data_IF_248034662649
#
_entry.id   IF_248034662649
#
_cell.length_a   1.000
_cell.length_b   1.000
_cell.length_c   1.000
_cell.angle_alpha   90.00
_cell.angle_beta   90.00
_cell.angle_gamma   90.00
#
_symmetry.space_group_name_H-M   'P 1'
#
loop_
_entity.id
_entity.type
_entity.pdbx_description
1 polymer ?
#
# COMPACT_ATOMS: atom_id res chain seq x y z
N UNK A 1 13.51 51.76 -35.64
CA UNK A 1 13.21 50.60 -34.95
C UNK A 1 13.28 50.99 -33.32
N UNK A 2 12.00 51.09 -32.78
CA UNK A 2 11.52 50.97 -31.24
C UNK A 2 11.31 49.73 -31.19
N UNK A 3 11.84 49.42 -29.60
CA UNK A 3 12.19 47.40 -29.21
C UNK A 3 10.54 48.21 -28.57
N UNK A 4 9.97 47.38 -28.86
CA UNK A 4 8.23 46.60 -28.31
C UNK A 4 8.42 45.62 -27.07
N UNK A 5 8.85 46.43 -25.93
CA UNK A 5 9.31 45.80 -24.56
C UNK A 5 7.92 45.41 -24.30
N UNK A 6 7.69 43.80 -24.67
CA UNK A 6 6.63 43.36 -24.08
C UNK A 6 6.30 43.45 -23.02
N UNK A 7 5.20 43.67 -22.33
CA UNK A 7 4.37 43.90 -21.11
C UNK A 7 3.88 42.39 -20.63
N UNK A 8 4.72 42.00 -20.16
CA UNK A 8 4.50 40.32 -19.11
C UNK A 8 3.88 40.78 -18.11
N UNK A 9 2.81 41.17 -17.90
CA UNK A 9 1.88 41.09 -17.06
C UNK A 9 2.63 40.19 -15.65
N UNK A 10 2.56 40.54 -14.40
CA UNK A 10 3.60 40.25 -13.43
C UNK A 10 2.69 39.01 -12.92
N UNK A 11 3.96 37.96 -12.94
CA UNK A 11 3.82 36.35 -12.04
C UNK A 11 3.10 36.37 -11.20
N UNK A 12 1.67 36.46 -10.97
CA UNK A 12 0.90 36.43 -9.56
C UNK A 12 1.40 35.63 -9.01
N UNK A 13 2.24 35.93 -8.08
CA UNK A 13 2.88 34.56 -6.75
C UNK A 13 1.53 34.51 -5.93
N UNK A 14 0.99 33.11 -6.98
CA UNK A 14 -0.24 32.29 -6.30
C UNK A 14 0.05 31.75 -4.33
N UNK A 15 -0.25 32.52 -3.65
CA UNK A 15 -0.01 32.13 -2.57
C UNK A 15 -0.47 30.93 -2.05
N UNK A 16 1.08 30.24 -1.61
CA UNK A 16 0.82 28.65 -1.37
C UNK A 16 -0.36 28.40 -0.71
N UNK A 17 -0.55 28.77 0.39
CA UNK A 17 -1.42 28.61 1.30
C UNK A 17 -2.85 28.51 0.98
N UNK A 18 -2.96 29.74 -0.22
CA UNK A 18 -4.57 29.58 -0.72
C UNK A 18 -4.55 28.62 -1.75
N UNK A 19 -3.66 28.16 -2.18
CA UNK A 19 -3.50 27.04 -3.41
C UNK A 19 -4.47 25.95 -2.81
N UNK A 20 -3.92 26.00 -1.13
CA UNK A 20 -5.02 24.89 -0.41
C UNK A 20 -5.87 24.69 -0.26
N UNK A 21 -6.49 26.17 0.07
CA UNK A 21 -7.83 26.07 0.33
C UNK A 21 -8.99 26.14 -0.48
N UNK A 22 -8.60 26.28 -2.23
CA UNK A 22 -9.49 26.41 -2.96
C UNK A 22 -9.45 24.97 -3.17
N UNK A 23 -8.09 23.75 -3.08
CA UNK A 23 -8.72 22.54 -3.83
C UNK A 23 -9.14 21.39 -2.45
N UNK A 24 -8.93 22.17 -1.61
CA UNK A 24 -9.60 21.55 -0.20
C UNK A 24 -11.26 22.10 -0.23
N UNK A 25 -11.60 22.89 -1.32
CA UNK A 25 -13.04 23.28 -1.00
C UNK A 25 -13.48 22.91 -2.37
N UNK A 26 -12.72 22.42 -3.48
CA UNK A 26 -13.42 21.27 -4.36
C UNK A 26 -12.91 20.27 -3.84
N UNK A 27 -12.69 19.73 -2.90
CA UNK A 27 -12.59 18.64 -3.03
C UNK A 27 -13.74 18.03 -1.53
N UNK A 28 -13.87 18.82 -0.94
CA UNK A 28 -15.40 19.02 -0.26
C UNK A 28 -16.19 18.92 -0.57
N UNK A 29 -16.51 19.69 -2.11
CA UNK A 29 -17.65 19.67 -2.93
C UNK A 29 -17.72 18.09 -3.18
N UNK A 30 -16.47 17.35 -4.29
CA UNK A 30 -16.23 15.95 -4.88
C UNK A 30 -16.78 15.29 -3.49
N UNK A 31 -16.49 15.70 -2.51
CA UNK A 31 -16.53 14.57 -1.33
C UNK A 31 -18.03 14.35 -0.80
N UNK A 32 -19.19 15.34 -0.26
CA UNK A 32 -20.44 15.74 -0.51
C UNK A 32 -20.69 15.01 -1.77
N UNK A 33 -20.66 15.12 -3.40
CA UNK A 33 -20.89 14.50 -4.16
C UNK A 33 -20.78 12.88 -4.11
N UNK A 34 -19.83 12.65 -3.53
CA UNK A 34 -19.25 11.47 -3.76
C UNK A 34 -20.52 10.65 -2.84
N UNK A 35 -20.41 11.32 -1.32
CA UNK A 35 -21.39 10.62 -0.40
C UNK A 35 -22.76 10.62 -0.79
N UNK A 36 -23.11 11.31 -1.52
CA UNK A 36 -25.05 11.56 -2.11
C UNK A 36 -25.01 10.35 -3.07
N UNK A 37 -24.07 9.91 -3.95
CA UNK A 37 -23.89 9.14 -4.85
C UNK A 37 -23.48 7.63 -4.24
N UNK A 38 -23.13 7.46 -3.33
CA UNK A 38 -22.75 6.09 -2.54
C UNK A 38 -23.52 6.01 -2.17
N UNK A 39 -24.33 6.68 -1.09
CA UNK A 39 -25.62 6.17 -0.59
C UNK A 39 -26.83 5.64 -1.36
N UNK A 40 -26.72 5.83 -2.51
CA UNK A 40 -28.17 6.03 -3.49
C UNK A 40 -27.15 4.22 -4.04
N UNK A 41 -25.79 4.25 -4.26
CA UNK A 41 -25.22 3.47 -5.06
C UNK A 41 -25.44 2.03 -4.36
N UNK A 42 -24.81 2.22 -3.48
CA UNK A 42 -24.11 0.70 -2.21
C UNK A 42 -25.30 -0.12 -2.37
N UNK A 43 -26.67 0.37 -1.92
CA UNK A 43 -27.22 -0.98 -2.07
C UNK A 43 -27.62 -1.88 -3.37
N UNK A 44 -27.50 -1.11 -4.55
CA UNK A 44 -27.81 -1.42 -5.94
C UNK A 44 -26.74 -2.54 -5.74
N UNK A 45 -25.16 -2.01 -5.72
CA UNK A 45 -23.92 -2.82 -5.67
C UNK A 45 -23.71 -4.13 -4.62
N UNK A 46 -24.43 -3.86 -3.59
CA UNK A 46 -24.85 -4.80 -3.24
C UNK A 46 -25.63 -6.20 -3.50
N UNK A 47 -26.91 -5.81 -3.95
CA UNK A 47 -27.54 -6.92 -4.60
C UNK A 47 -27.04 -7.35 -5.74
N UNK A 48 -26.15 -7.15 -6.47
CA UNK A 48 -25.44 -7.30 -7.30
C UNK A 48 -24.20 -8.85 -7.09
N UNK A 49 -23.71 -8.74 -6.04
CA UNK A 49 -23.01 -9.54 -5.29
C UNK A 49 -23.28 -10.53 -4.77
N UNK A 50 -23.62 -12.32 -4.92
CA UNK A 50 -24.36 -13.01 -4.14
C UNK A 50 -23.71 -13.84 -3.08
N UNK A 51 -22.38 -13.39 -3.12
CA UNK A 51 -21.83 -13.48 -1.62
C UNK A 51 -21.80 -12.47 -0.87
N UNK A 52 -22.31 -11.41 -1.31
CA UNK A 52 -22.90 -10.15 -0.21
C UNK A 52 -24.11 -10.59 0.65
N UNK A 53 -25.27 -11.27 -0.23
CA UNK A 53 -26.35 -11.20 0.35
C UNK A 53 -26.84 -12.48 1.53
N UNK A 54 -25.52 -13.76 0.91
CA UNK A 54 -25.60 -14.41 2.10
C UNK A 54 -25.33 -14.08 2.90
N UNK A 55 -23.88 -13.05 2.99
CA UNK A 55 -23.51 -12.34 4.55
C UNK A 55 -24.32 -11.73 5.02
N UNK A 56 -25.07 -10.56 4.29
CA UNK A 56 -25.89 -9.76 5.19
C UNK A 56 -27.33 -10.43 5.81
N UNK A 57 -27.20 -12.17 5.05
CA UNK A 57 -28.74 -12.67 5.89
C UNK A 57 -28.20 -12.99 6.99
N UNK A 58 -26.81 -13.77 7.54
CA UNK A 58 -26.31 -13.85 8.83
C UNK A 58 -25.93 -12.98 9.56
N UNK A 59 -25.19 -11.67 9.09
CA UNK A 59 -24.57 -10.47 9.67
C UNK A 59 -25.21 -9.47 10.22
N UNK A 60 -26.17 -9.20 8.95
CA UNK A 60 -26.55 -7.86 9.25
C UNK A 60 -25.86 -6.76 8.43
N UNK A 61 -26.27 -5.44 7.92
CA UNK A 61 -25.48 -4.39 7.05
C UNK A 61 -25.68 -3.35 7.53
N UNK A 62 -25.06 -2.54 7.64
CA UNK A 62 -25.54 -0.89 7.48
C UNK A 62 -24.24 0.30 7.12
N UNK A 63 -24.67 1.03 6.60
CA UNK A 63 -24.07 2.05 5.51
C UNK A 63 -24.29 2.95 6.65
N UNK A 64 -23.53 3.98 7.40
CA UNK A 64 -23.46 5.05 8.00
C UNK A 64 -22.38 6.24 7.28
N UNK A 65 -23.53 6.95 6.87
CA UNK A 65 -23.21 8.26 6.78
C UNK A 65 -23.22 9.64 7.25
N UNK A 66 -23.54 9.43 8.53
CA UNK A 66 -24.10 10.72 9.53
C UNK A 66 -22.82 11.45 9.92
N UNK A 67 -21.98 11.05 9.75
CA UNK A 67 -20.52 11.99 9.86
C UNK A 67 -20.17 12.67 8.54
N UNK A 68 -20.13 13.85 8.87
CA UNK A 68 -19.69 14.47 7.51
C UNK A 68 -18.27 14.57 6.70
N UNK A 69 -17.40 13.90 7.63
CA UNK A 69 -16.06 13.58 7.16
C UNK A 69 -15.73 11.94 6.69
N UNK A 70 -17.23 11.50 7.24
CA UNK A 70 -16.73 9.91 6.97
C UNK A 70 -17.47 8.89 6.36
N UNK A 71 -17.51 8.26 5.57
CA UNK A 71 -18.54 6.85 5.60
C UNK A 71 -17.99 6.09 5.34
N UNK A 72 -19.01 5.09 6.15
CA UNK A 72 -18.41 3.87 7.20
C UNK A 72 -19.29 2.47 6.63
N UNK A 73 -19.44 1.77 5.71
CA UNK A 73 -20.09 0.13 5.33
C UNK A 73 -19.60 -0.66 6.46
N UNK A 74 -20.61 -1.32 6.74
CA UNK A 74 -20.08 -2.40 7.91
C UNK A 74 -21.20 -3.54 7.91
N UNK A 75 -20.84 -4.82 8.47
CA UNK A 75 -21.46 -5.92 8.87
C UNK A 75 -21.43 -5.97 9.87
N UNK A 76 -23.26 -6.18 10.48
CA UNK A 76 -23.21 -5.97 12.00
C UNK A 76 -23.19 -6.45 12.74
N UNK A 77 -22.62 -6.59 14.27
CA UNK A 77 -22.31 -7.80 15.45
C UNK A 77 -23.09 -9.25 14.88
N UNK A 78 -22.36 -10.05 15.11
CA UNK A 78 -23.14 -11.31 15.12
C UNK A 78 -23.26 -12.19 16.63
N UNK A 79 -23.44 -12.83 16.87
CA UNK A 79 -23.56 -13.91 17.93
C UNK A 79 -22.97 -15.22 17.40
N UNK A 80 -21.68 -15.84 17.83
CA UNK A 80 -21.01 -17.02 17.13
C UNK A 80 -21.04 -18.49 17.81
N UNK A 81 -22.06 -18.50 18.44
CA UNK A 81 -22.51 -19.56 19.76
C UNK A 81 -21.76 -20.55 19.97
N UNK A 82 -20.47 -19.77 20.90
CA UNK A 82 -19.26 -20.06 21.33
C UNK A 82 -19.35 -19.72 22.61
N UNK A 83 -18.41 -20.07 23.23
CA UNK A 83 -18.09 -19.29 24.74
C UNK A 83 -16.97 -18.82 25.05
N UNK A 84 -17.16 -17.92 25.43
CA UNK A 84 -15.98 -17.08 26.30
C UNK A 84 -15.12 -17.95 27.40
N UNK A 85 -13.94 -17.64 27.63
CA UNK A 85 -13.18 -18.03 28.82
C UNK A 85 -14.23 -17.87 30.18
N UNK A 86 -14.66 -16.90 29.79
CA UNK A 86 -15.65 -16.46 31.20
C UNK A 86 -17.02 -17.00 31.17
N UNK A 87 -17.35 -18.09 30.41
CA UNK A 87 -18.31 -18.56 30.13
C UNK A 87 -19.59 -17.71 29.38
N UNK A 88 -19.40 -16.51 28.73
CA UNK A 88 -20.25 -15.46 27.98
C UNK A 88 -20.45 -16.08 26.55
N UNK A 89 -21.56 -16.27 25.78
CA UNK A 89 -21.37 -16.20 24.26
C UNK A 89 -20.45 -15.10 23.97
N UNK A 90 -19.78 -15.56 22.91
CA UNK A 90 -19.00 -14.98 22.32
C UNK A 90 -19.72 -14.29 20.81
N UNK A 91 -19.18 -12.75 21.18
CA UNK A 91 -19.44 -12.10 19.79
C UNK A 91 -18.50 -11.61 18.93
N UNK A 92 -19.03 -11.19 17.49
CA UNK A 92 -18.12 -11.02 16.51
C UNK A 92 -18.77 -10.15 15.76
N UNK A 93 -17.57 -8.83 15.98
CA UNK A 93 -18.01 -7.43 15.05
C UNK A 93 -17.61 -7.80 13.74
N UNK A 94 -18.64 -7.31 12.90
CA UNK A 94 -18.04 -7.29 11.16
C UNK A 94 -17.03 -6.70 10.78
N UNK A 95 -16.56 -6.66 9.73
CA UNK A 95 -15.62 -6.03 9.16
C UNK A 95 -16.12 -4.68 8.28
N UNK A 96 -15.23 -3.83 8.63
CA UNK A 96 -15.60 -2.19 8.14
C UNK A 96 -14.77 -1.98 7.07
N UNK A 97 -16.06 -1.24 6.16
CA UNK A 97 -14.78 -0.22 5.06
C UNK A 97 -15.06 1.42 5.55
N UNK A 98 -13.98 2.06 5.51
CA UNK A 98 -14.60 3.77 5.84
C UNK A 98 -13.64 4.24 4.84
N UNK A 99 -14.18 5.21 4.45
CA UNK A 99 -13.48 6.33 3.32
C UNK A 99 -13.29 7.43 4.81
N UNK A 100 -12.63 8.40 4.69
CA UNK A 100 -12.32 9.10 5.57
C UNK A 100 -11.52 10.31 4.97
N UNK A 101 -12.09 11.59 4.72
CA UNK A 101 -11.93 12.81 4.29
C UNK A 101 -11.23 13.65 5.45
N UNK A 102 -10.00 13.71 4.72
CA UNK A 102 -9.03 14.65 5.68
C UNK A 102 -8.56 16.09 5.38
N UNK A 103 -8.49 17.14 6.32
CA UNK A 103 -8.19 18.59 6.54
C UNK A 103 -7.64 18.80 5.10
N UNK A 104 -6.46 18.14 4.20
CA UNK A 104 -6.14 18.36 3.51
C UNK A 104 -6.40 18.59 1.31
N UNK A 105 -7.82 17.68 2.29
CA UNK A 105 -8.87 17.40 0.60
C UNK A 105 -8.51 15.78 0.35
N UNK A 106 -7.76 15.16 1.04
CA UNK A 106 -7.34 13.54 0.94
C UNK A 106 -7.98 13.11 0.95
N UNK A 107 -8.70 11.58 0.87
CA UNK A 107 -9.39 10.60 1.19
C UNK A 107 -8.54 9.46 1.59
N UNK A 108 -8.64 8.69 3.23
CA UNK A 108 -7.81 7.17 3.65
C UNK A 108 -9.17 6.57 3.05
N UNK A 109 -9.33 5.19 2.57
CA UNK A 109 -9.90 4.43 2.43
C UNK A 109 -9.12 3.36 3.02
N UNK A 110 -9.81 2.44 4.19
CA UNK A 110 -9.39 1.90 5.43
C UNK A 110 -10.30 0.82 5.44
N UNK A 111 -9.48 -0.51 5.68
CA UNK A 111 -10.41 -1.55 5.57
C UNK A 111 -10.19 -2.48 6.73
N UNK A 112 -11.17 -2.16 7.82
CA UNK A 112 -10.82 -2.97 9.26
C UNK A 112 -11.05 -4.48 9.71
N UNK A 113 -10.68 -5.55 9.67
CA UNK A 113 -10.95 -6.96 10.08
C UNK A 113 -11.85 -6.80 10.82
N UNK A 114 -12.72 -8.08 11.09
CA UNK A 114 -13.86 -8.52 11.87
C UNK A 114 -13.08 -8.69 12.95
N UNK A 115 -13.62 -7.88 14.36
CA UNK A 115 -13.49 -8.63 15.37
C UNK A 115 -14.08 -9.77 16.24
N UNK A 116 -13.22 -10.97 16.62
CA UNK A 116 -14.10 -11.26 17.55
C UNK A 116 -13.38 -11.72 18.94
N UNK A 117 -14.65 -11.92 20.03
CA UNK A 117 -13.67 -11.97 21.35
C UNK A 117 -12.91 -13.54 21.80
N UNK A 118 -12.85 -14.27 20.73
CA UNK A 118 -11.67 -15.96 20.23
C UNK A 118 -10.95 -15.53 19.85
N UNK A 119 -10.79 -14.14 18.95
CA UNK A 119 -9.68 -14.30 18.33
C UNK A 119 -9.64 -13.14 17.77
N UNK A 120 -8.44 -12.68 16.94
CA UNK A 120 -7.76 -11.55 16.32
C UNK A 120 -6.83 -11.54 15.47
N UNK A 121 -7.30 -11.24 13.77
CA UNK A 121 -6.58 -10.92 13.45
C UNK A 121 -5.15 -9.90 13.57
N UNK A 122 -4.11 -10.28 13.04
CA UNK A 122 -2.90 -9.24 13.16
C UNK A 122 -2.93 -7.80 12.90
N UNK A 123 -3.55 -7.55 12.21
CA UNK A 123 -3.59 -5.97 11.86
C UNK A 123 -4.95 -5.33 12.06
N UNK A 124 -4.97 -3.92 12.55
CA UNK A 124 -5.88 -3.05 12.92
C UNK A 124 -6.57 -2.63 11.73
N UNK A 125 -5.90 -2.40 10.55
CA UNK A 125 -6.37 -2.81 9.36
C UNK A 125 -5.64 -2.43 8.04
N UNK A 126 -6.30 -2.29 6.87
CA UNK A 126 -5.52 -1.97 5.64
C UNK A 126 -5.63 -0.85 5.39
N UNK A 127 -4.96 0.15 4.86
CA UNK A 127 -4.94 1.18 3.74
C UNK A 127 -4.80 0.75 2.40
N UNK A 128 -6.50 0.84 2.11
CA UNK A 128 -6.52 0.18 0.22
C UNK A 128 -6.11 1.26 -0.25
N UNK A 129 -6.03 2.65 -0.73
CA UNK A 129 -4.94 3.84 -0.60
C UNK A 129 -5.65 5.20 -0.33
N UNK A 130 -4.62 6.41 -0.02
CA UNK A 130 -4.96 7.70 0.03
C UNK A 130 -4.89 8.42 -0.90
N UNK A 131 -5.50 8.86 -1.71
CA UNK A 131 -5.80 9.52 -2.70
C UNK A 131 -6.64 10.90 -2.37
N UNK A 132 -6.20 12.14 -3.46
CA UNK A 132 -6.98 13.12 -3.53
C UNK A 132 -8.65 13.00 -3.20
N UNK A 133 -9.36 13.61 -3.31
CA UNK A 133 -10.89 13.43 -3.08
C UNK A 133 -11.35 13.76 -4.60
N UNK A 134 -12.48 12.76 -5.08
CA UNK A 134 -12.31 13.04 -6.64
C UNK A 134 -13.91 12.13 -6.55
N UNK A 135 -15.06 12.13 -6.82
CA UNK A 135 -16.28 11.89 -6.73
C UNK A 135 -16.22 10.62 -7.74
N UNK A 136 -15.42 10.85 -9.17
CA UNK A 136 -15.78 9.88 -9.85
C UNK A 136 -14.68 9.01 -9.90
N UNK A 137 -13.27 9.47 -9.24
CA UNK A 137 -12.51 8.06 -8.60
C UNK A 137 -12.93 7.53 -7.74
N UNK A 138 -13.46 8.00 -6.62
CA UNK A 138 -13.75 7.20 -5.73
C UNK A 138 -14.98 5.98 -6.18
N UNK A 139 -16.01 6.83 -6.74
CA UNK A 139 -17.11 6.04 -7.24
C UNK A 139 -16.70 4.60 -8.12
N UNK A 140 -15.79 4.80 -9.25
CA UNK A 140 -15.52 3.73 -10.05
C UNK A 140 -14.48 3.23 -9.28
N UNK A 141 -13.99 2.98 -7.65
CA UNK A 141 -13.33 1.74 -7.34
C UNK A 141 -14.05 1.57 -6.01
N UNK A 142 -15.49 2.01 -5.99
CA UNK A 142 -16.53 1.48 -4.71
C UNK A 142 -16.97 -0.11 -4.99
N UNK A 143 -17.08 -0.18 -6.28
CA UNK A 143 -17.67 -1.51 -6.76
C UNK A 143 -16.55 -2.93 -6.08
N UNK A 144 -15.32 -2.52 -6.41
CA UNK A 144 -13.69 -3.46 -6.11
C UNK A 144 -13.64 -3.49 -4.33
N UNK A 145 -14.15 -2.01 -3.84
CA UNK A 145 -14.02 -2.40 -2.25
C UNK A 145 -14.71 -2.52 -1.48
N UNK A 146 -16.03 -2.95 -1.79
CA UNK A 146 -17.29 -3.58 -1.91
C UNK A 146 -16.96 -5.17 -1.55
N UNK A 147 -16.71 -5.61 -2.60
CA UNK A 147 -16.04 -6.83 -3.11
C UNK A 147 -14.73 -7.52 -1.82
N UNK A 148 -13.78 -6.38 -2.00
CA UNK A 148 -12.30 -6.61 -1.11
C UNK A 148 -13.04 -6.69 0.57
N UNK A 149 -14.35 -5.93 0.98
CA UNK A 149 -14.81 -5.70 2.38
C UNK A 149 -15.64 -7.43 2.37
N UNK A 150 -16.04 -7.89 1.96
CA UNK A 150 -16.64 -9.22 1.83
C UNK A 150 -15.82 -10.09 1.88
N UNK A 151 -14.77 -10.11 1.09
CA UNK A 151 -13.76 -11.02 1.05
C UNK A 151 -13.05 -10.72 2.47
N UNK A 152 -12.84 -9.97 2.95
CA UNK A 152 -12.37 -9.86 4.08
C UNK A 152 -12.86 -10.17 5.41
N UNK A 153 -14.12 -9.94 4.90
CA UNK A 153 -15.78 -10.50 6.20
C UNK A 153 -15.06 -12.06 6.57
N UNK A 154 -14.94 -12.71 5.22
CA UNK A 154 -15.19 -14.69 4.80
C UNK A 154 -13.92 -14.96 5.05
N UNK A 155 -12.57 -14.19 5.00
CA UNK A 155 -11.56 -14.60 5.47
C UNK A 155 -10.88 -14.69 6.50
N UNK A 156 -11.46 -13.10 6.98
CA UNK A 156 -10.69 -13.22 8.55
C UNK A 156 -11.92 -13.20 9.58
N UNK A 157 -12.99 -13.56 9.49
CA UNK A 157 -14.23 -14.27 10.27
C UNK A 157 -13.52 -15.63 10.90
N UNK A 158 -14.17 -15.63 11.72
CA UNK A 158 -13.88 -17.17 12.70
C UNK A 158 -14.50 -18.72 12.05
N UNK A 159 -15.60 -18.43 11.61
CA UNK A 159 -16.60 -19.55 10.99
C UNK A 159 -16.87 -19.07 9.57
N UNK A 160 -15.81 -18.05 9.00
CA UNK A 160 -15.40 -18.15 7.19
C UNK A 160 -15.28 -19.15 7.05
N UNK A 161 -15.80 -19.64 5.60
CA UNK A 161 -15.08 -19.98 4.57
C UNK A 161 -15.08 -19.40 3.11
N UNK A 162 -14.06 -19.50 3.36
CA UNK A 162 -13.08 -18.34 2.52
C UNK A 162 -12.62 -19.01 1.01
N UNK A 163 -13.25 -18.75 -0.25
CA UNK A 163 -12.30 -19.37 -1.22
C UNK A 163 -11.01 -19.42 -1.64
N UNK A 164 -10.20 -20.09 -2.47
CA UNK A 164 -9.14 -20.09 -2.53
C UNK A 164 -8.78 -18.13 -3.05
N UNK A 165 -9.31 -17.81 -4.34
CA UNK A 165 -8.74 -16.30 -4.48
C UNK A 165 -9.30 -15.62 -3.52
N UNK A 166 -10.16 -15.34 -2.40
CA UNK A 166 -10.29 -14.70 -1.77
C UNK A 166 -9.28 -14.33 -0.92
N UNK A 167 -8.74 -15.58 -0.18
CA UNK A 167 -7.44 -16.00 0.49
C UNK A 167 -6.45 -15.18 -0.14
N UNK A 168 -6.33 -15.73 -1.31
CA UNK A 168 -4.85 -15.06 -2.69
C UNK A 168 -5.13 -13.54 -2.35
N UNK A 169 -6.70 -12.82 -2.90
CA UNK A 169 -6.33 -11.36 -2.39
C UNK A 169 -6.39 -10.79 -1.42
N UNK A 170 -6.41 -11.16 0.04
CA UNK A 170 -6.59 -10.77 0.63
C UNK A 170 -4.59 -10.87 1.08
N UNK A 171 -3.82 -11.98 1.18
CA UNK A 171 -2.42 -12.14 0.71
C UNK A 171 -1.62 -11.04 0.11
N UNK A 172 -2.34 -10.88 -0.97
CA UNK A 172 -1.81 -9.76 -2.09
C UNK A 172 -2.22 -8.57 -1.33
N UNK A 173 -3.10 -8.19 -0.74
CA UNK A 173 -3.61 -6.85 -0.29
C UNK A 173 -2.71 -6.72 1.08
N UNK A 174 -2.64 -7.38 2.24
CA UNK A 174 -1.75 -6.95 3.16
C UNK A 174 -0.32 -7.26 2.55
N UNK A 175 0.64 -7.99 1.57
CA UNK A 175 1.74 -7.93 1.16
C UNK A 175 1.94 -6.08 0.26
N UNK A 176 0.98 -5.71 -0.30
CA UNK A 176 1.36 -4.29 -1.15
C UNK A 176 0.41 -3.07 -0.29
N UNK A 177 -0.18 -3.28 0.69
CA UNK A 177 -1.11 -2.32 1.73
C UNK A 177 0.26 -1.78 2.42
N UNK A 178 -0.55 -0.57 2.52
CA UNK A 178 0.46 -0.04 3.96
C UNK A 178 -1.15 -0.61 4.93
N UNK A 179 -0.76 -1.39 6.20
CA UNK A 179 -1.10 -1.67 7.43
C UNK A 179 -1.06 -1.15 8.74
N UNK A 180 -2.08 -1.06 9.31
CA UNK A 180 -1.54 -0.70 10.98
C UNK A 180 -1.44 -1.83 11.54
N UNK A 181 -0.61 -2.28 12.53
CA UNK A 181 -0.51 -2.84 13.34
C UNK A 181 -0.13 -2.43 14.63
N UNK A 182 -1.12 -2.96 16.18
CA UNK A 182 -0.94 -2.20 17.35
C UNK A 182 -0.81 -0.63 17.47
N UNK A 183 -1.67 -0.08 16.49
CA UNK A 183 -1.34 1.32 16.23
C UNK A 183 0.22 1.96 15.84
N UNK A 184 1.14 1.31 15.14
CA UNK A 184 2.41 1.44 14.52
C UNK A 184 2.08 1.21 13.00
N UNK A 185 2.04 2.31 11.77
CA UNK A 185 1.90 2.29 10.53
C UNK A 185 3.18 1.18 10.23
N UNK A 186 3.22 0.18 10.01
CA UNK A 186 3.65 -0.62 8.93
C UNK A 186 3.70 -0.48 7.29
N UNK A 187 5.26 0.08 7.10
CA UNK A 187 4.94 0.06 5.34
C UNK A 187 4.86 -1.22 4.50
N UNK A 188 4.42 -1.69 3.42
CA UNK A 188 4.07 -2.20 2.52
C UNK A 188 5.34 -3.41 2.82
N UNK A 189 4.70 -4.73 3.16
CA UNK A 189 6.44 -5.33 2.71
C UNK A 189 7.03 -5.77 1.50
N UNK A 190 6.12 -5.32 0.69
CA UNK A 190 7.15 -5.07 -0.67
C UNK A 190 7.90 -4.17 -0.92
N UNK A 191 7.68 -2.74 0.28
CA UNK A 191 8.53 -1.53 0.04
C UNK A 191 10.24 -2.60 0.82
N UNK A 192 10.02 -2.90 1.87
CA UNK A 192 11.33 -3.93 2.44
C UNK A 192 11.58 -5.04 1.46
N UNK A 193 11.17 -5.85 0.96
CA UNK A 193 11.66 -6.35 0.12
C UNK A 193 12.32 -5.90 -1.56
N UNK A 194 11.67 -4.57 -2.10
CA UNK A 194 12.05 -3.78 -2.78
C UNK A 194 13.07 -3.18 -2.14
N UNK A 195 13.30 -2.61 -0.95
CA UNK A 195 14.85 -1.94 -0.69
C UNK A 195 15.57 -3.16 0.00
N UNK A 196 15.38 -4.55 0.51
CA UNK A 196 16.31 -5.61 0.08
C UNK A 196 16.91 -5.83 -1.16
N UNK A 197 15.93 -5.66 -2.36
CA UNK A 197 16.78 -6.16 -3.97
C UNK A 197 17.72 -4.88 -4.29
N UNK A 198 17.08 -3.77 -3.97
CA UNK A 198 18.31 -2.43 -4.22
C UNK A 198 19.51 -2.96 -3.53
N UNK A 199 19.46 -2.72 -2.63
CA UNK A 199 20.61 -3.47 -1.39
C UNK A 199 21.50 -4.45 -1.94
N UNK A 200 20.81 -5.46 -2.59
CA UNK A 200 21.66 -6.39 -2.92
C UNK A 200 21.91 -6.13 -4.21
N UNK A 201 21.41 -5.46 -5.37
CA UNK A 201 22.08 -5.08 -6.15
C UNK A 201 23.09 -3.56 -5.99
N UNK A 202 22.93 -2.87 -5.31
CA UNK A 202 24.00 -1.98 -4.78
C UNK A 202 25.17 -2.85 -4.70
N UNK A 203 25.02 -4.19 -3.43
CA UNK A 203 26.11 -4.83 -3.06
C UNK A 203 26.60 -5.36 -4.18
N UNK A 204 25.85 -5.93 -5.32
CA UNK A 204 26.93 -6.58 -6.37
C UNK A 204 27.04 -6.11 -7.64
N UNK A 205 26.61 -4.44 -7.85
CA UNK A 205 27.49 -3.66 -8.31
C UNK A 205 28.73 -2.94 -8.19
N UNK A 206 29.06 -3.09 -6.47
CA UNK A 206 29.93 -2.39 -5.72
C UNK A 206 31.07 -3.48 -5.74
N UNK A 207 31.06 -4.79 -5.28
CA UNK A 207 31.69 -6.10 -5.62
C UNK A 207 31.79 -6.26 -6.97
N UNK A 208 31.31 -6.07 -8.07
CA UNK A 208 31.59 -6.34 -9.32
C UNK A 208 32.99 -4.71 -9.78
N UNK A 209 32.76 -3.95 -9.28
CA UNK A 209 33.42 -2.55 -9.36
C UNK A 209 34.88 -2.96 -8.89
N UNK A 210 34.86 -3.58 -7.47
CA UNK A 210 35.94 -3.71 -7.06
C UNK A 210 36.56 -4.73 -7.54
N UNK A 211 35.84 -5.78 -8.01
CA UNK A 211 36.94 -6.71 -8.74
C UNK A 211 37.34 -6.31 -10.09
N UNK A 212 36.51 -5.51 -11.04
CA UNK A 212 37.12 -4.77 -12.06
C UNK A 212 38.11 -3.75 -11.74
N UNK A 213 38.50 -3.19 -10.86
CA UNK A 213 39.95 -2.71 -10.47
C UNK A 213 40.43 -3.37 -10.18
N UNK A 214 40.31 -4.65 -9.19
CA UNK A 214 41.17 -5.61 -8.75
C UNK A 214 42.37 -6.39 -10.09
N UNK A 215 41.48 -6.77 -10.73
CA UNK A 215 42.24 -7.48 -12.15
C UNK A 215 43.04 -6.63 -12.61
N UNK A 216 43.34 -5.70 -13.14
CA UNK A 216 44.59 -4.93 -13.68
C UNK A 216 45.66 -4.82 -12.60
N UNK A 217 45.50 -4.23 -11.36
CA UNK A 217 46.29 -4.39 -10.48
C UNK A 217 47.07 -5.81 -10.18
N UNK A 218 46.26 -7.06 -10.31
CA UNK A 218 46.90 -8.40 -9.99
C UNK A 218 47.84 -8.46 -11.61
N UNK A 219 47.30 -8.04 -12.56
CA UNK A 219 48.24 -8.48 -13.65
C UNK A 219 49.28 -7.48 -13.91
N UNK A 220 49.50 -5.88 -13.08
CA UNK A 220 50.33 -5.60 -12.86
C UNK A 220 51.58 -5.92 -11.73
N UNK A 221 50.89 -6.56 -10.85
CA UNK A 221 51.69 -7.44 -9.93
C UNK A 221 52.46 -8.31 -10.59
N UNK A 222 51.60 -9.18 -11.35
CA UNK A 222 52.44 -9.83 -11.81
C UNK A 222 53.72 -10.25 -12.98
N UNK A 223 53.18 -9.08 -13.65
CA UNK A 223 54.03 -8.45 -14.52
C UNK A 223 55.34 -7.59 -14.32
N UNK A 224 55.27 -6.90 -12.83
CA UNK A 224 56.33 -6.29 -12.00
C UNK A 224 57.38 -7.68 -11.78
N UNK A 225 56.27 -8.96 -11.47
CA UNK A 225 56.94 -10.51 -10.45
C UNK A 225 57.82 -10.51 -11.61
N UNK A 226 57.40 -10.74 -12.95
CA UNK A 226 58.06 -11.74 -14.01
C UNK A 226 59.53 -10.51 -14.43
N UNK A 227 59.16 -9.05 -14.29
CA UNK A 227 60.58 -8.02 -14.88
C UNK A 227 61.74 -8.56 -13.79
N UNK A 228 61.27 -8.66 -12.15
CA UNK A 228 61.88 -8.07 -11.25
C UNK A 228 62.72 -10.21 -10.80
N UNK A 229 62.05 -10.80 -11.09
CA UNK A 229 62.52 -11.99 -10.72
C UNK A 229 62.98 -12.97 -12.31
N UNK A 230 62.06 -12.89 -13.32
CA UNK A 230 62.53 -13.46 -14.58
C UNK A 230 63.60 -12.68 -15.32
N UNK A 231 63.96 -11.77 -15.35
CA UNK A 231 65.04 -11.08 -16.00
C UNK A 231 66.53 -11.62 -15.81
N UNK A 232 67.10 -11.94 -14.10
CA UNK A 232 68.05 -12.58 -14.05
C UNK A 232 67.93 -14.30 -14.69
N UNK A 233 66.99 -14.88 -14.85
CA UNK A 233 67.49 -16.14 -15.47
C UNK A 233 67.10 -16.34 -17.24
N UNK A 234 66.56 -15.49 -17.63
CA UNK A 234 66.55 -15.04 -18.64
C UNK A 234 68.94 -14.22 -19.39
N UNK A 235 68.74 -13.98 -18.97
CA UNK A 235 70.15 -12.99 -18.63
C UNK A 235 71.03 -14.52 -18.40
N UNK A 236 70.94 -14.98 -17.68
CA UNK A 236 71.72 -16.83 -17.91
C UNK A 236 71.66 -17.58 -18.88
N UNK A 237 70.60 -17.47 -19.52
CA UNK A 237 70.52 -18.15 -20.59
C UNK A 237 70.98 -17.74 -21.61
N UNK A 238 70.98 -16.20 -22.14
CA UNK A 238 70.96 -15.51 -23.02
C UNK A 238 72.85 -15.04 -23.29
N UNK A 239 73.23 -15.20 -22.04
CA UNK A 239 74.85 -15.38 -22.14
C UNK A 239 75.59 -16.49 -21.91
N UNK A 240 76.22 -17.15 -22.74
CA UNK A 240 76.78 -18.65 -22.92
C UNK A 240 77.89 -17.84 -22.03
N UNK A 241 78.12 -18.84 -21.22
CA UNK A 241 79.67 -18.84 -20.11
C UNK A 241 81.30 -18.98 -21.06
N UNK A 242 81.36 -17.81 -21.43
CA UNK A 242 82.79 -17.93 -21.98
C UNK A 242 83.38 -17.94 -21.05
#
# INVERSE_FOLDING_TARGET
>A
MSGDAGDRAPERLVNPFFAGWRRYKDAEHDWRLFKETAERAIPDLMTLNADFAALEAYCGFYCHLGIETTVQVEFANRLMGRTTLKGATASEHGATLVYSFGPTGWVAVMLFPPKSELGRVTEDHIYLRIIPASAAKLLEKLPRDLRDLVRYQRVASLDGTPRIGERMRLAWLRYWSRMQVNGQIKAARSAEHVNWALEFSTGQLVLAMIMAVLKPVGVLIVVYLLIRFGMPHLAQILLPKG
#
